data_IF_742379964136
#
_entry.id   IF_742379964136
#
_cell.length_a   1.000
_cell.length_b   1.000
_cell.length_c   1.000
_cell.angle_alpha   90.00
_cell.angle_beta   90.00
_cell.angle_gamma   90.00
#
_symmetry.space_group_name_H-M   'P 1'
#
loop_
_entity.id
_entity.type
_entity.pdbx_description
1 polymer ?
#
# COMPACT_ATOMS: atom_id res chain seq x y z
N UNK A 1 24.78 15.05 50.03
CA UNK A 1 25.55 14.44 48.59
C UNK A 1 25.41 12.84 48.37
N UNK A 2 25.24 12.12 49.56
CA UNK A 2 25.19 10.52 49.22
C UNK A 2 23.72 10.17 48.34
N UNK A 3 22.78 11.00 48.50
CA UNK A 3 21.56 10.51 47.92
C UNK A 3 21.50 10.26 46.64
N UNK A 4 22.45 11.33 46.18
CA UNK A 4 22.45 11.75 44.63
C UNK A 4 23.61 10.80 43.99
N UNK A 5 24.47 10.03 44.42
CA UNK A 5 25.38 9.42 44.40
C UNK A 5 24.75 8.28 44.18
N UNK A 6 23.43 7.26 45.23
CA UNK A 6 22.85 6.30 44.98
C UNK A 6 22.18 5.99 43.63
N UNK A 7 21.05 7.03 43.52
CA UNK A 7 20.41 7.13 42.52
C UNK A 7 21.27 7.41 41.25
N UNK A 8 22.77 8.01 41.21
CA UNK A 8 23.15 7.65 39.75
C UNK A 8 24.08 6.13 39.95
N UNK A 9 23.82 5.47 40.89
CA UNK A 9 24.44 4.20 40.98
C UNK A 9 23.12 3.30 40.72
N UNK A 10 22.18 3.50 40.84
CA UNK A 10 21.34 2.93 40.42
C UNK A 10 20.64 2.99 39.05
N UNK A 11 20.49 3.71 38.38
CA UNK A 11 20.47 4.23 36.98
C UNK A 11 21.88 3.78 36.18
N UNK A 12 22.79 3.89 36.39
CA UNK A 12 23.74 3.10 35.95
C UNK A 12 24.06 1.30 35.64
N UNK A 13 23.04 0.83 36.65
CA UNK A 13 23.32 -0.87 37.09
C UNK A 13 22.37 -0.72 35.98
N UNK A 14 20.77 -0.23 36.45
CA UNK A 14 19.64 -0.14 35.21
C UNK A 14 20.11 -0.29 34.01
N UNK A 15 21.08 0.44 33.43
CA UNK A 15 21.55 0.46 31.94
C UNK A 15 22.43 -0.65 31.35
N UNK A 16 23.34 -0.82 32.64
CA UNK A 16 24.05 -2.53 32.26
C UNK A 16 22.98 -3.38 31.99
N UNK A 17 22.68 -3.50 33.02
CA UNK A 17 21.20 -5.03 32.80
C UNK A 17 20.92 -4.79 31.57
N UNK A 18 20.12 -3.52 31.21
CA UNK A 18 19.34 -3.46 29.98
C UNK A 18 20.30 -4.18 29.01
N UNK A 19 21.50 -3.15 28.51
CA UNK A 19 22.48 -3.43 27.68
C UNK A 19 22.87 -5.01 27.80
N UNK A 20 23.10 -5.42 28.73
CA UNK A 20 23.65 -6.88 28.59
C UNK A 20 22.35 -7.67 28.22
N UNK A 21 20.92 -7.59 28.02
CA UNK A 21 19.72 -8.50 28.14
C UNK A 21 19.42 -8.30 26.75
N UNK A 22 20.23 -7.36 25.59
CA UNK A 22 19.75 -7.21 24.25
C UNK A 22 21.06 -7.96 23.42
N UNK A 23 22.50 -7.89 24.08
CA UNK A 23 23.78 -8.64 23.35
C UNK A 23 23.57 -9.80 23.07
N UNK A 24 22.47 -11.25 23.79
CA UNK A 24 22.43 -12.43 23.39
C UNK A 24 20.75 -12.88 23.06
N UNK A 25 20.35 -11.80 22.94
CA UNK A 25 18.78 -12.33 22.75
C UNK A 25 18.60 -12.57 21.47
N UNK A 26 17.77 -13.84 21.54
CA UNK A 26 17.45 -14.48 20.30
C UNK A 26 16.02 -13.42 19.68
N UNK A 27 15.93 -13.76 18.27
CA UNK A 27 15.17 -12.59 17.41
C UNK A 27 13.61 -12.96 17.81
N UNK A 28 13.16 -12.42 18.77
CA UNK A 28 11.23 -12.91 19.20
C UNK A 28 11.00 -12.37 18.17
N UNK A 29 10.07 -13.19 17.92
CA UNK A 29 8.58 -13.28 16.62
C UNK A 29 7.93 -12.27 17.38
N UNK A 30 7.48 -11.19 17.45
CA UNK A 30 6.39 -10.35 17.90
C UNK A 30 5.57 -10.76 16.61
N UNK A 31 4.07 -11.54 17.28
CA UNK A 31 2.95 -11.67 16.50
C UNK A 31 1.82 -10.51 16.48
N UNK A 32 1.57 -9.56 15.71
CA UNK A 32 0.72 -8.39 15.91
C UNK A 32 -0.63 -9.18 15.78
N UNK A 33 -1.29 -9.53 17.14
CA UNK A 33 -2.65 -9.59 17.28
C UNK A 33 -3.35 -8.63 16.72
N UNK A 34 -4.30 -8.95 15.75
CA UNK A 34 -4.80 -7.55 15.05
C UNK A 34 -6.46 -8.10 15.68
N UNK A 35 -6.77 -7.60 16.80
CA UNK A 35 -7.88 -7.67 17.26
C UNK A 35 -8.80 -7.70 16.02
N UNK A 36 -9.85 -8.52 16.32
CA UNK A 36 -11.17 -8.71 15.70
C UNK A 36 -11.96 -7.72 16.31
N UNK A 37 -12.39 -6.93 15.78
CA UNK A 37 -13.17 -5.87 15.43
C UNK A 37 -14.16 -6.15 14.64
N UNK A 38 -14.92 -6.83 14.88
CA UNK A 38 -16.25 -7.54 13.59
C UNK A 38 -16.58 -6.18 13.41
N UNK A 39 -17.25 -6.14 12.45
CA UNK A 39 -17.87 -4.67 11.55
C UNK A 39 -19.51 -4.62 12.24
N UNK A 40 -19.44 -3.67 13.28
CA UNK A 40 -20.67 -3.26 13.64
C UNK A 40 -21.57 -2.52 11.92
N UNK A 41 -22.26 -3.58 11.50
CA UNK A 41 -22.79 -2.79 10.82
C UNK A 41 -24.51 -1.83 11.66
N UNK A 42 -24.10 -1.04 11.63
CA UNK A 42 -25.52 0.13 11.92
C UNK A 42 -25.22 1.54 11.48
N UNK A 43 -25.44 2.01 10.08
CA UNK A 43 -25.98 3.02 9.57
C UNK A 43 -26.45 2.60 7.85
N UNK A 44 -28.11 2.45 7.82
CA UNK A 44 -28.65 3.06 6.52
C UNK A 44 -28.45 4.69 5.89
N UNK A 45 -27.50 4.45 4.45
CA UNK A 45 -27.68 5.52 3.88
C UNK A 45 -28.19 5.41 2.86
N UNK A 46 -29.96 5.08 2.70
CA UNK A 46 -30.50 5.27 1.63
C UNK A 46 -30.72 6.68 1.31
N UNK A 47 -29.76 6.45 0.30
CA UNK A 47 -29.78 8.01 -1.00
C UNK A 47 -29.94 7.35 -2.01
N UNK A 48 -31.27 7.34 -2.79
CA UNK A 48 -31.70 7.45 -3.78
C UNK A 48 -31.22 8.62 -4.52
N UNK A 49 -30.24 8.78 -5.05
CA UNK A 49 -29.72 9.75 -5.82
C UNK A 49 -29.46 8.90 -7.04
N UNK A 50 -30.33 8.94 -7.82
CA UNK A 50 -30.34 9.18 -9.72
C UNK A 50 -28.98 9.98 -9.63
N UNK A 51 -27.98 9.58 -10.08
CA UNK A 51 -26.86 9.81 -10.63
C UNK A 51 -27.25 9.44 -12.07
N UNK A 52 -28.36 9.58 -12.82
CA UNK A 52 -28.33 10.09 -14.55
C UNK A 52 -26.70 10.62 -14.91
N UNK A 53 -26.22 9.78 -15.78
CA UNK A 53 -25.43 10.33 -17.07
C UNK A 53 -24.51 9.23 -17.38
N UNK A 54 -24.72 8.94 -18.53
CA UNK A 54 -24.07 8.07 -19.26
C UNK A 54 -23.33 6.39 -19.35
N UNK A 55 -23.87 5.44 -19.98
CA UNK A 55 -23.50 4.40 -20.11
C UNK A 55 -23.00 4.98 -21.57
N UNK A 56 -21.68 4.82 -21.27
CA UNK A 56 -20.49 5.42 -22.28
C UNK A 56 -19.39 4.02 -22.72
N UNK A 57 -19.33 3.17 -22.85
CA UNK A 57 -18.37 2.32 -23.48
C UNK A 57 -18.64 1.15 -22.57
N UNK A 58 -18.94 -0.25 -22.69
CA UNK A 58 -18.78 -1.32 -22.52
C UNK A 58 -17.98 -1.53 -23.96
N UNK A 59 -17.05 -0.83 -24.29
CA UNK A 59 -15.67 -1.01 -25.42
C UNK A 59 -14.86 -2.27 -24.48
N UNK A 60 -14.41 -3.37 -24.51
CA UNK A 60 -13.59 -4.37 -23.76
C UNK A 60 -11.91 -3.09 -24.48
N UNK A 61 -11.95 -2.52 -23.22
CA UNK A 61 -10.11 -1.85 -23.67
C UNK A 61 -9.31 -3.15 -23.37
N UNK A 62 -8.61 -3.08 -24.81
CA UNK A 62 -7.78 -4.17 -24.49
C UNK A 62 -6.44 -4.03 -23.97
N UNK A 63 -6.50 -2.87 -23.10
CA UNK A 63 -5.84 -2.78 -22.09
C UNK A 63 -6.17 -3.87 -20.52
N UNK A 64 -7.33 -3.30 -20.15
CA UNK A 64 -8.13 -3.49 -19.46
C UNK A 64 -7.81 -5.33 -19.11
N UNK A 65 -7.97 -6.06 -20.35
CA UNK A 65 -7.98 -7.27 -20.59
C UNK A 65 -6.35 -8.09 -20.37
N UNK A 66 -5.98 -6.77 -20.67
CA UNK A 66 -3.78 -7.62 -20.33
C UNK A 66 -3.57 -7.25 -19.11
N UNK A 67 -4.56 -6.27 -18.04
CA UNK A 67 -4.27 -6.26 -17.11
C UNK A 67 -4.31 -7.24 -16.15
N UNK A 68 -6.47 -7.84 -16.66
CA UNK A 68 -6.55 -8.61 -15.91
C UNK A 68 -5.75 -9.85 -15.74
N UNK A 69 -5.27 -10.25 -17.02
CA UNK A 69 -4.32 -11.43 -17.20
C UNK A 69 -2.96 -11.39 -16.52
N UNK A 70 -2.23 -10.15 -16.46
CA UNK A 70 -1.32 -9.73 -15.93
C UNK A 70 -1.32 -10.42 -14.17
N UNK A 71 -2.45 -9.68 -13.12
CA UNK A 71 -2.78 -9.98 -11.57
C UNK A 71 -3.23 -10.91 -11.55
N UNK A 72 -2.91 -11.47 -10.52
CA UNK A 72 -3.16 -12.39 -10.01
C UNK A 72 -4.79 -12.34 -9.44
N UNK A 73 -5.30 -13.82 -9.37
CA UNK A 73 -6.72 -13.63 -9.13
C UNK A 73 -7.32 -12.76 -8.01
N UNK A 74 -6.79 -13.26 -7.15
CA UNK A 74 -7.02 -12.40 -5.90
C UNK A 74 -6.78 -10.47 -5.37
N UNK A 75 -6.21 -10.18 -6.98
CA UNK A 75 -5.61 -8.63 -6.67
C UNK A 75 -6.70 -8.00 -7.52
N UNK A 76 -7.22 -8.92 -8.87
CA UNK A 76 -8.41 -8.09 -9.89
C UNK A 76 -9.13 -6.51 -9.67
N UNK A 77 -10.06 -6.93 -8.29
CA UNK A 77 -10.87 -6.06 -7.99
C UNK A 77 -10.19 -5.15 -7.28
N UNK A 78 -9.08 -5.26 -6.79
CA UNK A 78 -8.29 -4.22 -6.51
C UNK A 78 -7.20 -3.19 -7.34
N UNK A 79 -7.21 -4.17 -8.81
CA UNK A 79 -6.63 -2.98 -9.86
C UNK A 79 -7.75 -2.53 -10.94
N UNK A 80 -9.15 -3.17 -11.01
CA UNK A 80 -9.99 -2.55 -11.53
C UNK A 80 -10.54 -1.30 -10.78
N UNK A 81 -10.57 -1.20 -9.54
CA UNK A 81 -10.47 0.30 -8.42
C UNK A 81 -9.58 1.17 -8.95
N UNK A 82 -8.33 0.53 -8.97
CA UNK A 82 -7.18 1.39 -9.18
C UNK A 82 -7.24 2.12 -10.69
N UNK A 83 -7.33 1.46 -11.16
CA UNK A 83 -7.86 1.82 -13.22
C UNK A 83 -9.25 2.94 -12.78
N UNK A 84 -10.27 2.46 -12.55
CA UNK A 84 -11.58 3.64 -12.42
C UNK A 84 -10.83 4.87 -11.48
N UNK A 85 -10.13 4.85 -10.57
CA UNK A 85 -9.33 5.87 -10.27
C UNK A 85 -8.37 6.60 -10.96
N UNK A 86 -7.65 5.75 -11.75
CA UNK A 86 -6.95 6.20 -12.99
C UNK A 86 -7.81 6.91 -14.14
N UNK A 87 -8.23 6.68 -14.22
CA UNK A 87 -9.25 7.02 -15.64
C UNK A 87 -9.92 8.20 -15.11
N UNK A 88 -10.62 8.29 -13.95
CA UNK A 88 -11.67 9.70 -13.21
C UNK A 88 -10.65 10.86 -13.32
N UNK A 89 -9.40 10.52 -13.34
CA UNK A 89 -8.19 11.63 -13.59
C UNK A 89 -8.11 12.06 -14.69
N UNK A 90 -8.29 13.48 -15.40
CA UNK A 90 -7.98 13.93 -16.72
C UNK A 90 -6.99 14.40 -17.03
N UNK A 91 -5.50 14.06 -16.01
CA UNK A 91 -4.63 14.79 -16.13
C UNK A 91 -3.46 13.57 -16.89
N UNK A 92 -4.28 12.26 -16.80
CA UNK A 92 -3.29 10.96 -16.36
C UNK A 92 -4.33 10.14 -17.87
N UNK A 93 -3.51 10.36 -19.10
CA UNK A 93 -4.12 9.86 -20.25
C UNK A 93 -3.30 8.12 -20.44
N UNK A 94 -3.73 7.27 -21.34
CA UNK A 94 -3.06 6.40 -21.79
C UNK A 94 -3.13 6.46 -23.14
N UNK A 95 -1.99 5.98 -23.87
CA UNK A 95 -1.74 5.45 -25.55
C UNK A 95 -2.48 3.96 -26.07
N UNK A 96 -2.24 3.94 -27.05
CA UNK A 96 -3.13 2.71 -27.12
C UNK A 96 -1.97 1.18 -26.69
N UNK A 97 -1.13 1.53 -26.58
CA UNK A 97 0.21 0.89 -26.09
C UNK A 97 0.45 0.30 -24.91
N UNK A 98 -0.54 1.13 -24.06
CA UNK A 98 -0.65 1.28 -22.39
C UNK A 98 0.48 1.94 -21.74
N UNK A 99 1.22 3.10 -22.66
CA UNK A 99 2.18 3.61 -21.99
C UNK A 99 1.74 5.20 -21.75
N UNK A 100 2.07 5.46 -20.34
CA UNK A 100 1.72 6.93 -20.05
C UNK A 100 1.15 8.36 -20.56
N UNK A 101 0.56 8.83 -20.86
CA UNK A 101 0.73 10.26 -21.14
C UNK A 101 0.71 10.81 -19.95
N UNK A 102 1.32 12.24 -19.62
CA UNK A 102 0.71 12.94 -18.29
C UNK A 102 1.26 14.39 -19.33
N UNK A 103 0.53 15.49 -18.84
CA UNK A 103 0.35 16.74 -19.77
C UNK A 103 0.81 16.86 -21.18
N UNK A 104 0.18 15.93 -21.85
CA UNK A 104 0.88 15.68 -23.36
C UNK A 104 2.32 15.06 -23.49
N UNK A 105 3.06 15.25 -22.39
CA UNK A 105 4.38 14.32 -22.27
C UNK A 105 4.54 12.88 -22.23
N UNK A 106 4.63 11.49 -23.06
CA UNK A 106 4.77 10.42 -22.93
C UNK A 106 6.15 10.23 -22.58
N UNK A 107 5.57 9.29 -21.25
CA UNK A 107 6.60 8.83 -20.49
C UNK A 107 6.71 7.24 -20.47
N UNK A 108 8.36 7.14 -21.34
CA UNK A 108 9.20 6.16 -21.81
C UNK A 108 8.82 4.82 -20.78
N UNK A 109 8.82 3.49 -20.78
CA UNK A 109 8.65 2.44 -20.11
C UNK A 109 7.47 2.69 -19.40
N UNK A 110 6.71 3.39 -19.18
CA UNK A 110 5.90 3.42 -18.43
C UNK A 110 4.17 2.64 -18.78
N UNK A 111 4.60 1.24 -18.86
CA UNK A 111 3.62 0.99 -18.77
C UNK A 111 2.55 0.44 -18.11
N UNK A 112 0.97 0.60 -18.22
CA UNK A 112 0.10 0.45 -17.24
C UNK A 112 -0.16 -0.99 -16.67
N UNK A 113 0.54 -1.71 -17.14
CA UNK A 113 0.00 -3.53 -16.65
C UNK A 113 1.52 -3.37 -15.38
N UNK A 114 2.47 -2.88 -16.01
CA UNK A 114 3.51 -2.89 -14.85
C UNK A 114 3.43 -2.12 -13.40
N UNK A 115 3.09 -1.04 -14.15
CA UNK A 115 2.74 -0.36 -12.84
C UNK A 115 1.57 -0.68 -11.88
N UNK A 116 0.29 -1.27 -12.35
CA UNK A 116 -0.55 -1.67 -11.60
C UNK A 116 0.12 -3.13 -10.70
N UNK A 117 0.96 -3.80 -11.93
CA UNK A 117 1.73 -4.78 -10.42
C UNK A 117 2.85 -4.55 -9.55
N UNK A 118 3.39 -3.52 -9.69
CA UNK A 118 4.48 -2.94 -8.89
C UNK A 118 3.50 -1.84 -7.65
N UNK A 119 2.32 -2.01 -7.99
CA UNK A 119 1.40 -1.16 -6.97
C UNK A 119 0.69 -2.46 -6.15
N UNK A 120 0.46 -3.16 -6.80
CA UNK A 120 -0.36 -4.41 -6.22
C UNK A 120 0.65 -5.46 -5.44
N UNK A 121 1.70 -5.74 -5.74
CA UNK A 121 2.81 -6.21 -5.89
C UNK A 121 3.46 -5.68 -4.59
N UNK A 122 3.99 -7.14 -3.65
CA UNK A 122 4.74 -7.09 -2.43
C UNK A 122 6.09 -6.94 -2.71
N UNK A 123 6.88 -6.18 -2.68
CA UNK A 123 8.16 -5.96 -3.40
C UNK A 123 8.78 -6.72 -1.97
N UNK A 124 9.39 -8.05 -2.84
CA UNK A 124 10.04 -8.76 -2.40
C UNK A 124 11.58 -8.73 -1.68
N UNK A 125 12.29 -7.90 -2.47
CA UNK A 125 13.73 -7.53 -2.37
C UNK A 125 14.36 -6.47 -2.35
N UNK A 126 13.04 -5.50 -1.50
CA UNK A 126 13.87 -3.86 -1.07
C UNK A 126 14.06 -4.28 0.46
N UNK A 127 15.95 -4.35 0.12
CA UNK A 127 16.65 -4.00 1.50
C UNK A 127 16.92 -1.89 1.40
N UNK A 128 16.35 -1.51 1.97
CA UNK A 128 16.95 -0.37 2.16
C UNK A 128 17.88 0.12 2.95
N UNK A 129 18.58 0.41 1.76
CA UNK A 129 20.28 0.68 2.01
C UNK A 129 19.75 1.93 2.65
N UNK A 130 20.40 2.46 4.05
CA UNK A 130 20.24 3.19 4.97
C UNK A 130 21.69 4.06 4.37
N UNK A 131 21.09 5.81 4.58
CA UNK A 131 22.69 6.30 4.57
C UNK A 131 23.27 6.26 6.00
#
# INVERSE_FOLDING_TARGET
MEDKVKAYQQKLQRFIIYDDKYENRPPVKVQVVRGNTAPKNDASFNTNQSFGVDQGSSTTDPIENEIKKSVPKTMRNRAELLLHKIKSKPDVKWNDRGELVYKGERIKNSNMVDLVNDVLGRRKHFEPRGW
#
